data_IF_693416855590
#
_entry.id   IF_693416855590
#
_cell.length_a   1.000
_cell.length_b   1.000
_cell.length_c   1.000
_cell.angle_alpha   90.00
_cell.angle_beta   90.00
_cell.angle_gamma   90.00
#
_symmetry.space_group_name_H-M   'P 1'
#
loop_
_entity.id
_entity.type
_entity.pdbx_description
1 polymer ?
#
# COMPACT_ATOMS: atom_id res chain seq x y z
N UNK A 1 -10.14 25.57 -6.08
CA UNK A 1 -8.76 24.46 -6.26
C UNK A 1 -8.84 23.87 -7.03
N UNK A 2 -7.63 23.71 -8.17
CA UNK A 2 -7.08 22.76 -8.81
C UNK A 2 -6.67 21.43 -8.17
N UNK A 3 -7.55 20.28 -9.00
CA UNK A 3 -7.41 18.86 -8.59
C UNK A 3 -6.58 18.30 -7.83
N UNK A 4 -5.18 18.64 -8.44
CA UNK A 4 -3.65 18.26 -8.32
C UNK A 4 -3.46 19.12 -7.00
N UNK A 5 -3.67 20.45 -6.64
CA UNK A 5 -3.81 20.53 -5.08
C UNK A 5 -4.37 20.13 -3.91
N UNK A 6 -5.80 19.79 -4.40
CA UNK A 6 -6.75 18.92 -3.38
C UNK A 6 -5.77 17.82 -3.16
N UNK A 7 -5.63 17.01 -4.35
CA UNK A 7 -4.65 15.86 -3.91
C UNK A 7 -3.09 15.47 -3.51
N UNK A 8 -2.33 16.65 -3.53
CA UNK A 8 -0.73 17.03 -2.31
C UNK A 8 -1.69 16.87 -1.09
N UNK A 9 -2.40 18.09 -0.91
CA UNK A 9 -2.79 18.51 0.01
C UNK A 9 -3.46 17.11 1.33
N UNK A 10 -3.96 16.23 0.85
CA UNK A 10 -4.79 15.45 0.66
C UNK A 10 -3.41 14.01 1.55
N UNK A 11 -2.87 14.19 0.74
CA UNK A 11 -1.34 13.17 0.74
C UNK A 11 -0.21 13.61 1.79
N UNK A 12 -0.34 14.96 1.76
CA UNK A 12 0.80 15.60 2.90
C UNK A 12 0.04 15.02 4.06
N UNK A 13 -1.27 15.37 4.52
CA UNK A 13 -2.01 15.38 5.56
C UNK A 13 -2.16 13.22 5.77
N UNK A 14 -2.06 12.59 5.09
CA UNK A 14 -1.68 11.21 4.81
C UNK A 14 -0.63 10.09 4.93
N UNK A 15 0.40 11.05 4.94
CA UNK A 15 1.85 11.14 4.66
C UNK A 15 2.58 9.29 6.20
N UNK A 16 2.17 9.92 7.40
CA UNK A 16 2.27 8.91 8.63
C UNK A 16 1.18 8.13 8.67
N UNK A 17 0.42 8.12 7.77
CA UNK A 17 -1.01 6.86 8.10
C UNK A 17 -0.32 5.67 7.27
N UNK A 18 -0.62 4.33 7.73
CA UNK A 18 -1.05 3.59 7.19
C UNK A 18 -2.43 3.05 6.58
N UNK A 19 -2.60 2.23 5.85
CA UNK A 19 -3.83 0.83 6.29
C UNK A 19 -3.46 -0.31 6.46
N UNK A 20 -4.23 -1.21 7.31
CA UNK A 20 -4.24 -2.40 7.50
C UNK A 20 -5.91 -3.19 7.12
N UNK A 21 -5.32 -4.24 6.25
CA UNK A 21 -6.55 -5.12 5.77
C UNK A 21 -6.85 -5.91 6.52
N UNK A 22 -7.84 -6.67 5.86
CA UNK A 22 -8.21 -8.34 6.53
C UNK A 22 -7.84 -8.71 8.36
N UNK A 23 -8.17 -7.85 8.91
CA UNK A 23 -8.88 -8.16 10.44
C UNK A 23 -10.28 -8.22 10.09
N UNK A 24 -10.89 -9.08 11.02
CA UNK A 24 -12.18 -9.27 11.25
C UNK A 24 -12.86 -7.94 12.13
N UNK A 25 -14.49 -7.78 12.03
CA UNK A 25 -14.65 -6.41 12.74
C UNK A 25 -14.62 -7.50 13.45
N UNK A 26 -14.96 -6.65 14.46
CA UNK A 26 -14.51 -6.60 16.29
C UNK A 26 -13.49 -7.59 17.15
N UNK A 27 -12.56 -8.07 16.15
CA UNK A 27 -10.99 -8.24 16.77
C UNK A 27 -10.28 -7.37 17.50
N UNK A 28 -10.55 -6.21 17.52
CA UNK A 28 -9.95 -5.16 18.09
C UNK A 28 -10.24 -5.25 20.21
N UNK A 29 -11.38 -5.49 20.24
CA UNK A 29 -12.18 -5.35 21.26
C UNK A 29 -12.74 -3.89 21.89
N UNK A 30 -12.62 -3.59 23.28
CA UNK A 30 -12.45 -2.38 23.53
C UNK A 30 -11.84 -1.01 23.20
N UNK A 31 -10.28 -1.53 22.86
CA UNK A 31 -9.85 -0.42 22.58
C UNK A 31 -8.45 -1.10 21.26
N UNK A 32 -9.29 -0.29 20.04
CA UNK A 32 -8.48 -0.16 19.11
C UNK A 32 -7.04 0.13 19.03
N UNK A 33 -6.49 1.20 19.61
CA UNK A 33 -4.90 2.21 20.37
C UNK A 33 -4.69 0.42 20.68
N UNK A 34 -4.77 -0.38 21.62
CA UNK A 34 -3.62 -1.23 22.25
C UNK A 34 -4.11 -2.58 21.65
N UNK A 35 -4.81 -2.63 20.57
CA UNK A 35 -5.16 -3.78 19.73
C UNK A 35 -4.10 -3.99 18.44
N UNK A 36 -4.02 -2.23 17.88
CA UNK A 36 -2.57 -2.23 17.05
C UNK A 36 -1.64 -2.66 17.69
N UNK A 37 -1.49 -1.77 18.78
CA UNK A 37 -0.09 -1.76 19.58
C UNK A 37 0.70 -3.26 19.51
N UNK A 38 -0.27 -4.15 20.11
CA UNK A 38 -0.05 -5.25 20.37
C UNK A 38 0.13 -6.40 19.14
N UNK A 39 -0.26 -6.18 18.25
CA UNK A 39 -0.55 -6.59 17.02
C UNK A 39 1.01 -6.29 16.46
N UNK A 40 1.16 -4.91 16.26
CA UNK A 40 2.85 -4.96 15.73
C UNK A 40 3.36 -4.83 16.03
N UNK A 41 3.55 -4.86 17.65
CA UNK A 41 4.74 -5.61 18.74
C UNK A 41 4.92 -7.07 18.14
N UNK A 42 4.01 -7.90 18.33
CA UNK A 42 3.87 -9.15 18.67
C UNK A 42 4.17 -9.66 17.09
N UNK A 43 3.39 -9.19 16.11
CA UNK A 43 3.51 -9.93 14.39
C UNK A 43 4.96 -9.49 14.18
N UNK A 44 5.46 -8.36 14.36
CA UNK A 44 6.86 -7.13 13.56
C UNK A 44 7.83 -8.00 14.65
N UNK A 45 7.72 -8.39 15.76
CA UNK A 45 8.66 -8.89 16.80
C UNK A 45 9.45 -7.68 16.29
N UNK A 46 8.77 -6.45 17.30
CA UNK A 46 9.49 -5.66 18.05
C UNK A 46 9.72 -5.49 18.98
N UNK A 47 10.60 -4.47 19.84
CA UNK A 47 11.05 -4.51 21.20
C UNK A 47 9.86 -4.15 21.96
N UNK A 48 9.37 -4.92 22.84
CA UNK A 48 8.34 -4.30 23.39
C UNK A 48 8.48 -3.18 24.62
N UNK A 49 9.36 -2.13 24.76
CA UNK A 49 9.52 -0.80 25.10
C UNK A 49 9.87 -0.19 23.85
N UNK A 50 9.52 -0.44 22.90
CA UNK A 50 9.54 0.79 21.63
C UNK A 50 7.95 1.26 21.63
N UNK A 51 8.13 2.88 22.06
CA UNK A 51 6.82 3.62 22.06
C UNK A 51 6.42 3.68 20.25
N UNK A 52 5.87 2.95 19.86
CA UNK A 52 5.37 2.95 18.75
C UNK A 52 4.36 4.63 18.11
N UNK A 53 4.29 5.18 19.08
CA UNK A 53 4.02 6.98 19.06
C UNK A 53 2.66 6.94 18.31
N UNK A 54 1.73 5.90 18.46
CA UNK A 54 0.37 6.17 17.46
C UNK A 54 -0.29 7.06 18.20
N UNK A 55 -0.47 7.90 17.40
CA UNK A 55 -1.34 9.30 17.80
C UNK A 55 -2.82 8.50 17.67
N UNK A 56 -3.73 7.52 16.23
CA UNK A 56 -4.82 7.38 16.11
C UNK A 56 -5.26 6.17 15.37
N UNK A 57 -5.77 5.47 15.84
CA UNK A 57 -5.90 4.07 15.46
C UNK A 57 -7.50 3.97 15.32
N UNK A 58 -8.59 3.44 13.85
CA UNK A 58 -9.73 3.12 13.77
C UNK A 58 -10.00 2.54 12.41
N UNK A 59 -11.11 2.31 12.59
CA UNK A 59 -11.98 1.45 10.91
C UNK A 59 -12.18 2.93 10.14
N UNK A 60 -11.57 2.44 8.64
CA UNK A 60 -12.23 3.60 7.68
C UNK A 60 -13.77 3.55 7.68
N UNK A 61 -13.94 4.92 7.52
CA UNK A 61 -15.48 5.17 7.63
C UNK A 61 -16.09 4.90 6.43
N UNK A 62 -17.33 4.48 7.06
CA UNK A 62 -18.41 3.46 6.30
C UNK A 62 -19.27 2.60 7.23
N UNK A 63 -20.36 2.39 6.39
CA UNK A 63 -20.90 1.08 7.12
C UNK A 63 -20.86 -0.30 7.52
N UNK A 64 -20.81 -0.77 9.19
CA UNK A 64 -20.81 -1.93 9.24
C UNK A 64 -20.60 -3.35 8.22
N UNK A 65 -19.91 -3.82 7.53
CA UNK A 65 -20.49 -4.68 6.74
C UNK A 65 -21.58 -6.08 7.45
N UNK A 66 -22.60 -5.98 7.16
CA UNK A 66 -23.32 -7.46 7.26
C UNK A 66 -22.62 -8.72 7.04
N UNK A 67 -22.56 -9.90 7.68
CA UNK A 67 -21.58 -10.99 7.08
C UNK A 67 -21.00 -11.41 5.73
N UNK A 68 -20.14 -11.62 5.88
CA UNK A 68 -19.19 -12.19 4.79
C UNK A 68 -18.54 -11.06 3.84
N UNK A 69 -18.78 -10.22 3.84
CA UNK A 69 -19.00 -8.67 3.27
C UNK A 69 -17.54 -8.01 3.53
N UNK A 70 -16.84 -7.27 3.23
CA UNK A 70 -15.45 -7.32 3.12
C UNK A 70 -15.65 -6.15 4.39
N UNK A 71 -14.06 -6.70 5.03
CA UNK A 71 -13.70 -6.12 6.52
C UNK A 71 -12.96 -4.40 6.30
N UNK A 72 -13.74 -3.50 6.48
CA UNK A 72 -12.86 -2.28 6.35
C UNK A 72 -11.92 -1.86 6.94
N UNK A 73 -11.25 -1.70 6.38
CA UNK A 73 -9.56 -1.07 6.70
C UNK A 73 -9.30 -0.44 8.01
N UNK A 74 -8.20 -0.65 8.46
CA UNK A 74 -7.71 0.07 9.62
C UNK A 74 -7.15 1.06 9.38
N UNK A 75 -7.22 2.18 10.05
CA UNK A 75 -6.33 3.40 9.38
C UNK A 75 -5.47 4.08 10.89
N UNK A 76 -4.23 4.05 10.63
CA UNK A 76 -3.66 3.89 11.53
C UNK A 76 -2.08 4.95 11.51
N UNK A 77 -2.37 6.02 12.50
CA UNK A 77 -1.69 7.22 11.99
C UNK A 77 -0.43 6.97 12.93
N UNK A 78 0.57 7.62 12.82
CA UNK A 78 2.16 7.86 13.96
C UNK A 78 2.21 9.31 13.43
N UNK A 79 3.11 9.44 14.94
CA UNK A 79 3.68 10.46 15.04
C UNK A 79 5.04 11.07 14.22
N UNK A 80 5.52 10.38 14.08
CA UNK A 80 7.01 10.22 13.11
C UNK A 80 6.93 9.12 11.82
N UNK A 81 7.72 9.98 10.77
CA UNK A 81 7.50 9.24 9.52
C UNK A 81 8.44 7.86 9.85
N UNK A 82 9.78 8.32 10.28
CA UNK A 82 10.52 7.00 10.37
C UNK A 82 9.72 5.69 11.46
N UNK A 83 9.18 6.01 12.21
CA UNK A 83 8.37 4.75 13.04
C UNK A 83 7.82 4.18 11.87
N UNK A 84 6.80 4.76 11.20
CA UNK A 84 5.45 4.25 9.97
C UNK A 84 6.42 3.48 9.27
N UNK A 85 7.38 3.87 8.55
CA UNK A 85 8.26 3.56 7.74
C UNK A 85 9.01 2.10 8.04
N UNK A 86 9.64 2.21 9.06
CA UNK A 86 10.29 0.79 9.77
C UNK A 86 9.34 -0.11 9.55
N UNK A 87 8.14 0.02 10.03
CA UNK A 87 6.75 -0.63 10.46
C UNK A 87 6.35 -1.49 9.71
N UNK A 88 5.96 -0.69 8.14
CA UNK A 88 5.74 -0.97 7.08
C UNK A 88 6.55 -1.83 6.26
N UNK A 89 8.32 -1.36 6.22
CA UNK A 89 9.07 -2.05 5.73
C UNK A 89 9.09 -3.24 6.09
N UNK A 90 9.32 -4.08 7.60
CA UNK A 90 9.06 -4.47 8.46
C UNK A 90 7.85 -5.88 8.00
N UNK A 91 7.01 -5.27 7.67
CA UNK A 91 5.38 -5.94 7.52
C UNK A 91 5.86 -6.32 6.27
N UNK A 92 5.76 -5.89 5.16
CA UNK A 92 6.28 -6.63 3.82
C UNK A 92 7.41 -7.46 3.58
N UNK A 93 8.44 -7.19 4.65
CA UNK A 93 9.57 -8.19 4.66
C UNK A 93 9.23 -9.68 4.86
N UNK A 94 8.42 -9.72 6.61
CA UNK A 94 7.92 -10.62 7.03
C UNK A 94 6.93 -11.30 6.23
N UNK A 95 5.80 -10.68 5.93
CA UNK A 95 4.51 -11.36 5.76
C UNK A 95 3.62 -11.83 7.37
N UNK A 96 2.71 -11.21 6.88
CA UNK A 96 1.52 -11.16 8.53
C UNK A 96 0.78 -11.66 8.30
N UNK A 97 0.47 -12.47 9.66
CA UNK A 97 -0.88 -13.68 9.54
C UNK A 97 -1.20 -13.05 10.92
N UNK A 98 -2.68 -13.09 11.18
CA UNK A 98 -3.84 -12.87 12.67
C UNK A 98 -4.99 -13.85 12.39
N UNK A 99 -4.91 -14.84 12.93
CA UNK A 99 -5.95 -15.68 13.38
C UNK A 99 -6.16 -16.43 12.17
N UNK A 100 -4.55 -16.82 11.46
CA UNK A 100 -4.88 -17.44 10.39
C UNK A 100 -4.99 -16.98 8.91
N UNK A 101 -5.79 -15.90 9.05
CA UNK A 101 -5.76 -14.78 7.46
C UNK A 101 -4.43 -14.28 7.45
N UNK A 102 -4.20 -13.94 5.99
CA UNK A 102 -2.97 -12.92 5.70
C UNK A 102 -3.05 -11.47 6.03
N UNK A 103 -2.80 -10.75 6.59
CA UNK A 103 -2.45 -9.20 6.88
C UNK A 103 -2.17 -8.27 6.20
N UNK A 104 -2.30 -7.23 5.38
CA UNK A 104 -1.93 -6.42 4.16
C UNK A 104 -2.14 -5.21 5.05
N UNK A 105 -0.95 -5.10 4.52
CA UNK A 105 -0.03 -3.31 5.19
C UNK A 105 0.13 -2.51 3.85
N UNK A 106 -0.05 -1.52 3.84
CA UNK A 106 -0.22 -0.23 2.79
C UNK A 106 -0.75 1.39 2.72
N UNK A 107 0.46 1.99 2.12
CA UNK A 107 -0.07 3.38 2.61
C UNK A 107 -1.43 3.50 2.40
N UNK A 108 -1.69 5.08 2.93
CA UNK A 108 -2.63 5.64 2.71
C UNK A 108 -2.71 6.82 1.77
N UNK A 109 -2.81 6.58 0.74
CA UNK A 109 -2.76 7.48 -0.64
C UNK A 109 -3.92 7.82 -1.37
N UNK A 110 -3.98 9.28 -1.61
CA UNK A 110 -5.23 9.60 -1.71
C UNK A 110 -5.79 8.83 -3.17
N UNK A 111 -6.98 8.87 -3.45
CA UNK A 111 -7.67 7.66 -4.63
C UNK A 111 -6.91 8.24 -5.64
N UNK A 112 -6.82 9.57 -6.02
CA UNK A 112 -6.00 9.39 -7.18
C UNK A 112 -4.48 8.89 -7.27
N UNK A 113 -3.99 8.95 -6.54
CA UNK A 113 -2.28 8.56 -6.51
C UNK A 113 -2.72 6.82 -6.39
N UNK A 114 -3.79 6.27 -5.82
CA UNK A 114 -4.13 5.17 -6.33
C UNK A 114 -4.14 4.57 -7.15
N UNK A 115 -5.25 5.08 -7.80
CA UNK A 115 -5.91 4.73 -9.28
C UNK A 115 -4.31 5.50 -10.25
N UNK A 116 -3.39 5.88 -10.29
CA UNK A 116 -1.71 6.42 -11.21
C UNK A 116 -1.01 4.26 -10.39
N UNK A 117 -0.91 4.57 -9.14
CA UNK A 117 -0.34 3.37 -9.06
C UNK A 117 -0.79 1.67 -9.59
N UNK A 118 -2.22 1.99 -9.82
CA UNK A 118 -2.51 0.72 -10.38
C UNK A 118 -2.13 0.76 -11.71
N UNK A 119 -2.23 2.01 -12.29
CA UNK A 119 -1.40 1.44 -14.34
C UNK A 119 -0.57 1.03 -14.50
N UNK A 120 0.36 1.57 -13.63
CA UNK A 120 1.72 0.58 -13.13
C UNK A 120 1.98 -1.14 -12.87
N UNK A 121 0.66 -1.39 -12.47
CA UNK A 121 0.59 -2.96 -12.00
C UNK A 121 1.17 -3.85 -13.28
N UNK A 122 1.35 -3.70 -14.29
CA UNK A 122 1.93 -4.31 -15.64
C UNK A 122 2.77 -4.35 -15.87
N UNK A 123 3.88 -3.24 -15.88
CA UNK A 123 4.90 -2.57 -15.20
C UNK A 123 5.34 -3.46 -14.59
N UNK A 124 4.95 -3.50 -13.49
CA UNK A 124 5.66 -3.77 -11.52
C UNK A 124 5.54 -5.65 -11.79
N UNK A 125 4.82 -6.35 -12.87
CA UNK A 125 4.42 -7.78 -13.22
C UNK A 125 5.70 -7.87 -13.87
N UNK A 126 5.91 -7.12 -14.66
CA UNK A 126 7.43 -7.56 -16.11
C UNK A 126 8.51 -7.18 -14.99
N UNK A 127 8.56 -6.18 -14.41
CA UNK A 127 9.93 -5.80 -13.92
C UNK A 127 10.27 -6.39 -12.53
N UNK A 128 9.15 -7.42 -11.99
CA UNK A 128 9.41 -8.73 -10.96
C UNK A 128 9.32 -10.14 -11.64
N UNK A 129 8.98 -9.98 -12.82
CA UNK A 129 9.59 -11.44 -13.94
C UNK A 129 11.08 -11.62 -13.86
N UNK A 130 10.98 -10.16 -14.77
CA UNK A 130 12.75 -10.30 -15.31
C UNK A 130 13.88 -10.06 -14.18
N UNK A 131 13.22 -9.68 -12.74
CA UNK A 131 14.12 -9.23 -11.10
C UNK A 131 14.99 -8.28 -11.67
N UNK A 132 14.04 -7.32 -12.06
CA UNK A 132 14.84 -6.09 -12.29
C UNK A 132 14.17 -5.08 -11.03
N UNK A 133 15.13 -4.37 -10.22
CA UNK A 133 14.86 -3.63 -8.92
C UNK A 133 14.46 -2.07 -9.31
N UNK A 134 13.20 -1.87 -8.78
CA UNK A 134 12.33 -0.83 -9.32
C UNK A 134 12.19 -0.32 -7.69
N UNK A 135 11.36 1.00 -7.49
CA UNK A 135 11.24 1.88 -6.53
C UNK A 135 9.57 2.65 -6.78
N UNK A 136 8.93 2.54 -6.09
CA UNK A 136 7.45 3.99 -6.62
C UNK A 136 7.40 4.95 -5.83
N UNK A 137 8.46 6.26 -5.69
CA UNK A 137 8.21 7.36 -5.10
C UNK A 137 7.05 7.98 -5.22
N UNK A 138 6.70 8.51 -3.94
CA UNK A 138 5.30 9.64 -4.36
C UNK A 138 5.74 10.57 -5.13
N UNK A 139 4.78 10.90 -5.55
CA UNK A 139 2.98 10.71 -6.01
C UNK A 139 2.97 9.31 -5.73
N UNK A 140 3.24 9.17 -7.27
CA UNK A 140 2.94 7.92 -8.16
C UNK A 140 3.85 7.88 -9.48
N UNK A 141 4.93 8.11 -9.35
CA UNK A 141 6.13 7.96 -10.27
C UNK A 141 6.57 6.01 -9.92
N UNK A 142 7.37 5.77 -11.16
CA UNK A 142 8.33 4.59 -10.93
C UNK A 142 9.62 4.51 -11.66
N UNK A 143 10.63 4.16 -10.41
CA UNK A 143 11.90 4.59 -10.73
C UNK A 143 12.66 2.78 -10.78
N UNK A 144 13.10 2.90 -11.76
CA UNK A 144 13.55 1.40 -12.45
C UNK A 144 15.16 1.55 -12.66
N UNK A 145 15.74 0.78 -11.78
CA UNK A 145 17.40 0.27 -11.64
C UNK A 145 18.12 -0.40 -13.09
N UNK A 146 18.59 0.12 -13.91
CA UNK A 146 18.99 -0.49 -15.06
C UNK A 146 20.57 -0.76 -14.80
N UNK A 147 21.27 -1.55 -15.99
CA UNK A 147 22.24 -1.86 -15.42
C UNK A 147 23.42 -0.33 -15.92
N UNK A 148 22.86 0.66 -16.93
CA UNK A 148 23.37 1.84 -17.25
C UNK A 148 22.94 3.26 -16.48
N UNK A 149 22.10 2.64 -15.25
CA UNK A 149 21.84 3.65 -14.35
C UNK A 149 20.40 3.54 -13.64
N UNK A 150 19.91 4.52 -13.06
CA UNK A 150 18.22 4.61 -12.47
C UNK A 150 18.03 5.47 -13.38
N UNK A 151 16.76 5.26 -14.20
CA UNK A 151 15.82 6.53 -14.46
C UNK A 151 14.32 6.09 -14.02
N UNK A 152 13.76 7.79 -13.91
CA UNK A 152 12.49 7.99 -13.29
C UNK A 152 11.58 7.96 -14.05
N UNK A 153 10.16 7.42 -14.33
CA UNK A 153 9.01 7.62 -15.33
C UNK A 153 7.94 8.23 -14.39
N UNK A 154 7.26 9.33 -15.48
CA UNK A 154 5.97 9.86 -14.19
C UNK A 154 4.88 9.27 -15.11
N UNK A 155 4.78 8.47 -16.06
CA UNK A 155 3.79 7.67 -16.71
C UNK A 155 3.43 5.83 -16.58
N UNK A 156 2.99 5.28 -16.52
CA UNK A 156 2.83 3.69 -17.10
C UNK A 156 2.88 3.71 -18.57
N UNK A 157 2.49 4.28 -19.16
CA UNK A 157 2.92 4.63 -20.67
C UNK A 157 4.40 4.89 -21.01
N UNK A 158 5.06 5.63 -20.41
CA UNK A 158 6.49 6.05 -20.90
C UNK A 158 6.98 4.75 -20.49
N UNK A 159 6.97 4.25 -19.06
CA UNK A 159 7.77 3.37 -18.53
C UNK A 159 7.48 2.10 -19.44
N UNK A 160 6.45 1.58 -20.25
CA UNK A 160 5.78 0.68 -20.90
C UNK A 160 6.46 0.80 -22.35
N UNK A 161 6.38 1.87 -22.81
CA UNK A 161 7.27 2.28 -23.96
C UNK A 161 8.94 2.18 -23.91
N UNK A 162 9.20 2.78 -22.89
CA UNK A 162 10.78 1.88 -22.54
C UNK A 162 10.92 0.58 -22.45
N UNK A 163 10.52 0.13 -21.49
CA UNK A 163 10.94 -1.44 -21.57
C UNK A 163 10.28 -2.24 -22.47
N UNK A 164 9.76 -1.91 -23.55
CA UNK A 164 9.43 -2.74 -25.39
C UNK A 164 10.69 -2.63 -26.17
N UNK A 165 10.94 -1.25 -26.27
CA UNK A 165 11.87 -0.36 -26.66
C UNK A 165 13.39 -1.91 -26.10
N UNK A 166 13.23 -2.00 -24.83
CA UNK A 166 14.18 -2.99 -24.00
C UNK A 166 14.27 -4.13 -24.66
N UNK A 167 13.09 -4.70 -25.62
CA UNK A 167 12.53 -6.02 -25.65
C UNK A 167 11.93 -6.71 -24.55
N UNK A 168 11.88 -5.84 -23.30
CA UNK A 168 10.51 -6.59 -22.69
C UNK A 168 9.41 -6.23 -23.01
N UNK A 169 8.20 -7.19 -23.14
CA UNK A 169 6.96 -6.88 -24.00
C UNK A 169 5.80 -6.73 -22.69
N UNK A 170 5.73 -5.40 -22.65
CA UNK A 170 4.20 -4.62 -21.60
C UNK A 170 2.83 -4.81 -22.48
N UNK A 171 2.21 -4.93 -21.78
CA UNK A 171 0.73 -4.66 -22.83
C UNK A 171 -0.03 -4.09 -21.60
N UNK A 172 -0.27 -2.59 -21.76
CA UNK A 172 -1.03 -1.89 -20.64
C UNK A 172 -2.99 -1.89 -21.16
N UNK A 173 -2.93 -2.05 -22.43
CA UNK A 173 -4.22 -2.94 -22.59
C UNK A 173 -5.12 -3.68 -21.92
N UNK A 174 -4.48 -4.73 -21.52
CA UNK A 174 -4.94 -5.61 -20.64
C UNK A 174 -5.86 -5.00 -18.89
N UNK A 175 -5.65 -3.34 -19.05
CA UNK A 175 -6.25 -2.83 -17.98
C UNK A 175 -7.98 -3.02 -18.14
N UNK A 176 -8.59 -4.00 -17.68
CA UNK A 176 -10.05 -3.61 -18.07
C UNK A 176 -10.64 -2.40 -17.72
N UNK A 177 -11.21 -1.78 -18.65
CA UNK A 177 -12.00 -0.78 -18.77
C UNK A 177 -13.46 -1.32 -17.90
N UNK A 178 -13.59 -1.24 -16.69
CA UNK A 178 -14.49 -1.48 -15.79
C UNK A 178 -14.38 -2.51 -15.00
N UNK A 179 -12.35 -3.02 -14.61
CA UNK A 179 -13.09 -4.36 -13.70
C UNK A 179 -13.14 -3.66 -12.21
N UNK A 180 -14.03 -3.35 -11.90
CA UNK A 180 -14.38 -3.19 -10.37
C UNK A 180 -13.34 -4.87 -9.83
N UNK A 181 -12.62 -5.37 -9.60
CA UNK A 181 -11.83 -5.97 -9.19
C UNK A 181 -11.35 -6.00 -8.36
N UNK A 182 -11.71 -5.90 -6.84
CA UNK A 182 -11.25 -5.99 -6.35
C UNK A 182 -9.82 -6.28 -5.34
N UNK A 183 -9.20 -6.36 -4.65
CA UNK A 183 -7.77 -6.68 -4.41
C UNK A 183 -7.99 -8.01 -3.70
N UNK A 184 -9.45 -8.49 -3.55
CA UNK A 184 -9.37 -9.66 -3.04
C UNK A 184 -9.07 -10.73 -3.74
N UNK A 185 -9.68 -10.96 -5.10
CA UNK A 185 -9.30 -11.58 -6.09
C UNK A 185 -8.06 -12.52 -6.88
N UNK A 186 -7.01 -11.77 -6.19
CA UNK A 186 -5.98 -11.83 -6.70
C UNK A 186 -4.83 -12.62 -5.32
N UNK A 187 -6.19 -13.63 -4.37
CA UNK A 187 -4.95 -14.37 -3.72
C UNK A 187 -5.47 -15.47 -3.37
N UNK A 188 -5.39 -15.99 -4.79
CA UNK A 188 -5.67 -17.65 -4.77
C UNK A 188 -4.51 -17.59 -6.00
#
# INVERSE_FOLDING_TARGET
MTQGKITDLEGRSRRNNIRIYSIKEGAEGASMFKFINGLLKTELSLNDDLDLQIQRAHRSLGPRPQNDATLRSIIVNFLQYSTKDLVLCTAWAKGIRYEGRPVFFAHDYPAEINAKLKEYKEVKRVLKKNKIRFQTPYPAKIRIHWETGSQLYDSAAEAAGDLNKRGYAVDLTAIPKGSERRWEERLM
#
